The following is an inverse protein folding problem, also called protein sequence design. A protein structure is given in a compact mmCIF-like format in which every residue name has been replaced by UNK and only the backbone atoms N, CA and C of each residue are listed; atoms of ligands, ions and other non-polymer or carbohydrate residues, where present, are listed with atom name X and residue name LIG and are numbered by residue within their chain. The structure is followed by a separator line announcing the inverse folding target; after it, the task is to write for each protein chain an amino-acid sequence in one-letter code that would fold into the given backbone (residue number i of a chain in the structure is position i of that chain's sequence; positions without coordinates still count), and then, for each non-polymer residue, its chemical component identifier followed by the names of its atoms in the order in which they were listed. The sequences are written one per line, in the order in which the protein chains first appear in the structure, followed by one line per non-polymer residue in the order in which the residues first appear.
data_IF_811345041111
#
_entry.id   IF_811345041111
#
_cell.length_a   1.000
_cell.length_b   1.000
_cell.length_c   1.000
_cell.angle_alpha   90.00
_cell.angle_beta   90.00
_cell.angle_gamma   90.00
#
_symmetry.space_group_name_H-M   'P 1'
#
loop_
_entity.id
_entity.type
_entity.pdbx_description
1 polymer ?
#
# COMPACT_ATOMS: atom_id res chain seq x y z
N UNK A 1 -7.75 5.11 45.99
CA UNK A 1 -7.94 6.29 45.70
C UNK A 1 -6.32 6.27 44.75
N UNK A 2 -7.05 6.79 43.25
CA UNK A 2 -5.81 7.05 42.19
C UNK A 2 -5.63 5.68 41.39
N UNK A 3 -6.40 5.02 40.85
CA UNK A 3 -5.61 4.21 39.73
C UNK A 3 -5.59 5.01 38.68
N UNK A 4 -4.54 4.98 37.87
CA UNK A 4 -3.85 5.81 36.64
C UNK A 4 -5.21 5.22 35.64
N UNK A 5 -5.78 6.69 35.21
CA UNK A 5 -6.49 6.74 33.78
C UNK A 5 -5.95 6.90 32.21
N UNK A 6 -4.11 6.82 32.77
CA UNK A 6 -3.45 6.73 31.50
C UNK A 6 -3.20 5.30 30.47
N UNK A 7 -3.87 4.39 30.86
CA UNK A 7 -3.58 3.17 29.98
C UNK A 7 -5.17 2.87 28.98
N UNK A 8 -5.67 3.82 29.05
CA UNK A 8 -6.97 3.49 28.20
C UNK A 8 -7.40 3.43 27.08
N UNK A 9 -6.38 4.69 25.92
CA UNK A 9 -6.61 4.71 24.80
C UNK A 9 -5.67 4.06 23.80
N UNK A 10 -4.93 3.35 23.99
CA UNK A 10 -3.72 2.49 23.24
C UNK A 10 -4.07 1.62 23.00
N UNK A 11 -4.83 0.44 23.43
CA UNK A 11 -4.85 -1.26 23.40
C UNK A 11 -6.25 -1.73 23.45
N UNK A 12 -6.97 -1.12 23.06
CA UNK A 12 -8.71 -1.34 22.84
C UNK A 12 -8.57 -2.02 21.69
N UNK A 13 -8.52 -3.13 20.98
CA UNK A 13 -9.20 -3.92 20.03
C UNK A 13 -10.98 -3.91 19.89
N UNK A 14 -11.92 -2.91 20.10
CA UNK A 14 -13.19 -2.91 20.37
C UNK A 14 -13.71 -2.79 18.65
N UNK A 15 -14.85 -3.51 18.59
CA UNK A 15 -15.77 -3.25 17.52
C UNK A 15 -15.81 -1.88 17.02
N UNK A 16 -16.36 -1.03 18.27
CA UNK A 16 -16.63 0.15 17.93
C UNK A 16 -15.64 0.94 17.39
N UNK A 17 -14.17 0.91 17.71
CA UNK A 17 -12.94 2.00 16.44
C UNK A 17 -12.96 1.18 15.47
N UNK A 18 -13.50 0.28 14.85
CA UNK A 18 -13.81 0.00 13.28
C UNK A 18 -14.68 0.06 13.07
N UNK A 19 -15.96 0.57 13.93
CA UNK A 19 -17.16 0.83 13.33
C UNK A 19 -17.11 2.19 13.08
N UNK A 20 -16.02 3.09 14.25
CA UNK A 20 -15.89 4.67 13.88
C UNK A 20 -15.04 5.05 12.48
N UNK A 21 -14.17 3.67 12.45
CA UNK A 21 -13.30 4.21 11.05
C UNK A 21 -13.84 3.72 10.00
N UNK A 22 -14.99 3.08 9.72
CA UNK A 22 -16.21 2.57 9.02
C UNK A 22 -17.45 3.78 8.70
N UNK A 23 -17.84 4.50 9.89
CA UNK A 23 -18.51 5.41 9.58
C UNK A 23 -17.48 6.79 9.33
N UNK A 24 -16.70 6.83 9.40
CA UNK A 24 -15.66 7.99 9.35
C UNK A 24 -15.26 8.24 7.59
N UNK A 25 -14.80 6.84 7.16
CA UNK A 25 -14.87 6.54 5.63
C UNK A 25 -16.23 6.56 4.25
N UNK A 26 -17.40 6.97 5.33
CA UNK A 26 -18.71 6.86 4.55
C UNK A 26 -19.25 8.25 4.60
N UNK A 27 -18.70 8.55 5.26
CA UNK A 27 -18.86 10.64 5.66
C UNK A 27 -18.05 11.40 5.07
N UNK A 28 -16.75 10.87 5.03
CA UNK A 28 -15.60 11.96 4.39
C UNK A 28 -15.49 11.29 2.84
N UNK A 29 -16.39 10.30 2.04
CA UNK A 29 -15.98 9.73 1.06
C UNK A 29 -16.23 11.10 -0.06
N UNK A 30 -17.46 11.56 0.44
CA UNK A 30 -17.62 13.34 -0.96
C UNK A 30 -16.15 13.82 -0.24
N UNK A 31 -15.78 14.26 0.61
CA UNK A 31 -14.66 14.91 1.10
C UNK A 31 -13.55 14.38 0.12
N UNK A 32 -13.27 13.20 0.47
CA UNK A 32 -12.03 12.32 -0.27
C UNK A 32 -12.32 12.69 -2.09
N UNK A 33 -13.39 12.68 -2.30
CA UNK A 33 -13.46 13.02 -3.91
C UNK A 33 -12.91 14.09 -3.99
N UNK A 34 -13.58 15.32 -3.55
CA UNK A 34 -13.76 16.59 -4.08
C UNK A 34 -12.66 17.62 -3.48
N UNK A 35 -11.74 17.14 -2.30
CA UNK A 35 -10.78 17.88 -1.34
C UNK A 35 -9.38 16.99 -1.93
N UNK A 36 -9.42 16.15 -0.87
CA UNK A 36 -8.25 15.79 -0.59
C UNK A 36 -7.53 14.51 -1.86
N UNK A 37 -8.71 14.01 -2.83
CA UNK A 37 -8.17 13.05 -3.51
C UNK A 37 -7.61 13.45 -4.48
N UNK A 38 -7.39 13.95 -5.45
CA UNK A 38 -6.06 15.28 -6.05
C UNK A 38 -4.66 15.11 -5.45
N UNK A 39 -4.74 15.79 -3.94
CA UNK A 39 -3.18 15.47 -3.47
C UNK A 39 -2.82 14.57 -3.34
N UNK A 40 -3.41 13.75 -2.52
CA UNK A 40 -3.14 12.20 -2.27
C UNK A 40 -3.18 11.69 -3.55
N UNK A 41 -3.56 11.36 -4.80
CA UNK A 41 -3.07 10.89 -5.58
C UNK A 41 -2.06 11.57 -6.73
N UNK A 42 -1.81 13.11 -6.34
CA UNK A 42 -0.29 13.45 -6.81
C UNK A 42 0.63 13.25 -6.18
N UNK A 43 0.74 13.25 -4.85
CA UNK A 43 1.80 12.97 -4.00
C UNK A 43 2.44 11.00 -4.73
N UNK A 44 1.31 10.14 -4.49
CA UNK A 44 1.11 9.24 -4.51
C UNK A 44 2.23 8.89 -6.39
N UNK A 45 1.45 9.73 -7.32
CA UNK A 45 2.25 9.87 -8.18
C UNK A 45 3.63 10.57 -8.42
N UNK A 46 3.96 11.67 -7.88
CA UNK A 46 5.14 11.51 -7.46
C UNK A 46 5.91 11.01 -6.92
N UNK A 47 5.81 10.47 -6.31
CA UNK A 47 6.53 9.41 -5.08
C UNK A 47 7.42 8.32 -6.46
N UNK A 48 6.06 7.67 -6.90
CA UNK A 48 6.11 6.63 -8.24
C UNK A 48 7.40 7.47 -9.28
N UNK A 49 6.87 8.28 -9.67
CA UNK A 49 7.70 8.94 -10.78
C UNK A 49 8.97 8.95 -10.30
N UNK A 50 9.29 9.70 -9.11
CA UNK A 50 10.90 10.46 -8.54
C UNK A 50 11.25 8.43 -7.94
N UNK A 51 10.75 7.72 -7.77
CA UNK A 51 11.27 6.19 -7.26
C UNK A 51 11.98 5.65 -9.07
N UNK A 52 10.96 5.36 -9.58
CA UNK A 52 10.87 4.99 -11.28
C UNK A 52 12.03 5.79 -12.09
N UNK A 53 12.48 7.46 -11.63
CA UNK A 53 14.34 7.94 -12.32
C UNK A 53 15.30 7.23 -11.38
N UNK A 54 15.34 6.66 -10.96
CA UNK A 54 16.48 5.72 -10.34
C UNK A 54 16.61 4.30 -10.37
N UNK A 55 17.83 3.36 -10.27
CA UNK A 55 17.62 2.21 -10.68
C UNK A 55 16.47 1.70 -9.52
N UNK A 56 16.23 0.39 -9.30
CA UNK A 56 15.34 -0.35 -8.37
C UNK A 56 15.93 -1.73 -8.84
N UNK A 57 16.38 -2.14 -7.76
CA UNK A 57 16.73 -4.23 -7.36
C UNK A 57 15.37 -4.60 -7.80
N UNK A 58 15.32 -5.39 -8.61
CA UNK A 58 13.98 -6.06 -8.79
C UNK A 58 13.71 -7.32 -8.30
N UNK A 59 14.59 -7.80 -6.98
CA UNK A 59 14.74 -8.86 -6.25
C UNK A 59 14.84 -8.48 -4.46
N UNK A 60 15.41 -7.20 -4.25
CA UNK A 60 15.50 -6.81 -2.92
C UNK A 60 14.40 -5.64 -2.79
N UNK A 61 13.96 -4.91 -3.83
CA UNK A 61 13.28 -3.61 -3.63
C UNK A 61 14.04 -2.94 -3.26
N UNK A 62 15.09 -2.97 -3.49
CA UNK A 62 16.20 -1.59 -3.29
C UNK A 62 16.09 -0.21 -3.96
N UNK A 63 16.01 1.04 -3.75
CA UNK A 63 15.52 2.11 -4.88
C UNK A 63 16.79 2.70 -4.52
N UNK A 64 17.89 3.87 -5.53
CA UNK A 64 18.27 5.00 -5.53
C UNK A 64 17.89 6.19 -4.56
N UNK A 65 16.15 6.21 -5.23
CA UNK A 65 15.31 7.34 -5.02
C UNK A 65 14.41 6.73 -3.57
N UNK A 66 14.38 7.40 -2.91
CA UNK A 66 13.44 6.81 -1.60
C UNK A 66 13.77 7.80 -0.55
N UNK A 67 12.65 7.69 0.31
CA UNK A 67 12.73 8.49 1.58
C UNK A 67 12.88 7.74 2.50
N UNK A 68 12.79 6.27 2.17
CA UNK A 68 13.32 5.28 3.41
C UNK A 68 14.60 4.52 3.40
N UNK A 69 15.05 4.57 4.48
CA UNK A 69 16.51 4.26 4.97
C UNK A 69 16.90 2.70 4.79
N UNK A 70 15.55 1.95 5.05
CA UNK A 70 15.89 0.64 4.78
C UNK A 70 15.75 0.17 3.30
N UNK A 71 15.09 0.56 2.69
CA UNK A 71 15.20 0.71 1.34
C UNK A 71 15.76 0.93 0.41
N UNK A 72 17.15 2.31 0.58
CA UNK A 72 18.08 2.68 0.05
C UNK A 72 19.16 1.65 -0.76
N UNK A 73 19.05 1.53 -1.96
CA UNK A 73 20.15 0.91 -2.87
C UNK A 73 21.49 1.84 -2.08
N UNK A 74 22.60 1.37 -1.68
CA UNK A 74 23.25 1.44 -1.01
C UNK A 74 25.03 1.40 -2.53
N UNK A 75 24.55 0.64 -3.33
CA UNK A 75 25.95 -0.28 -3.91
C UNK A 75 25.63 1.18 -5.37
N UNK A 76 26.91 1.82 -5.52
CA UNK A 76 27.06 2.70 -6.76
C UNK A 76 27.15 2.02 -8.44
N UNK A 77 25.70 2.04 -8.34
CA UNK A 77 25.34 1.57 -9.66
C UNK A 77 25.27 2.55 -10.92
N UNK A 78 26.19 2.85 -11.68
CA UNK A 78 25.93 3.14 -12.84
C UNK A 78 25.06 3.14 -13.69
N UNK A 79 24.12 4.17 -14.32
CA UNK A 79 22.85 3.56 -15.14
C UNK A 79 22.58 5.12 -16.10
N UNK A 80 21.96 4.69 -17.39
CA UNK A 80 21.76 5.71 -18.21
C UNK A 80 20.33 5.83 -18.33
N UNK A 81 19.75 6.24 -18.44
CA UNK A 81 18.03 6.84 -18.94
C UNK A 81 18.13 6.55 -20.30
N UNK A 82 17.00 5.99 -20.66
CA UNK A 82 16.87 5.52 -22.57
C UNK A 82 15.44 6.22 -22.90
N UNK A 83 15.32 6.59 -23.73
CA UNK A 83 13.83 6.75 -24.37
C UNK A 83 13.82 5.84 -25.51
N UNK A 84 13.14 5.04 -25.07
CA UNK A 84 11.93 3.65 -26.40
C UNK A 84 11.04 4.46 -27.08
N UNK A 85 10.95 3.73 -28.48
CA UNK A 85 9.80 3.84 -29.30
C UNK A 85 8.64 3.22 -29.43
N UNK A 86 7.75 3.11 -28.05
CA UNK A 86 7.02 1.75 -28.31
C UNK A 86 6.29 1.67 -29.56
N UNK A 87 5.78 1.28 -30.49
CA UNK A 87 4.64 0.57 -31.21
C UNK A 87 3.39 0.14 -30.56
N UNK A 88 2.52 0.95 -31.08
CA UNK A 88 1.33 -0.09 -30.23
C UNK A 88 0.21 0.50 -31.53
N UNK A 89 0.16 -1.23 -31.51
CA UNK A 89 -1.46 -1.49 -32.83
C UNK A 89 -2.39 -1.55 -32.43
N UNK A 90 -3.08 -0.41 -33.13
CA UNK A 90 -4.79 -0.95 -32.51
C UNK A 90 -5.07 0.22 -31.60
N UNK A 91 -4.88 1.50 -31.30
CA UNK A 91 -5.32 2.15 -30.04
C UNK A 91 -6.88 1.49 -29.49
N UNK A 92 -7.09 2.39 -28.41
CA UNK A 92 -8.85 2.07 -28.39
C UNK A 92 -9.74 2.36 -28.87
N UNK A 93 -9.20 3.01 -29.87
CA UNK A 93 -10.65 3.64 -31.36
C UNK A 93 -10.40 3.33 -32.49
N UNK A 94 -9.66 1.96 -32.50
CA UNK A 94 -10.39 0.84 -33.38
C UNK A 94 -9.35 2.01 -34.95
N UNK A 95 -8.52 2.26 -35.18
CA UNK A 95 -7.65 2.58 -35.82
C UNK A 95 -6.79 1.78 -36.56
N UNK A 96 -6.31 1.58 -37.99
CA UNK A 96 -5.50 0.88 -37.99
C UNK A 96 -4.00 1.49 -38.54
N UNK A 97 -3.65 2.89 -37.83
CA UNK A 97 -2.48 3.49 -37.65
C UNK A 97 -1.43 2.77 -36.35
N UNK A 98 -0.25 2.75 -36.75
CA UNK A 98 0.61 2.39 -35.58
C UNK A 98 1.18 3.26 -35.01
N UNK A 99 0.22 4.06 -33.04
CA UNK A 99 0.90 4.66 -32.76
C UNK A 99 2.38 4.53 -32.05
N UNK A 100 2.85 5.67 -32.59
CA UNK A 100 4.58 5.51 -31.62
C UNK A 100 4.29 6.48 -30.41
N UNK A 101 4.71 5.85 -29.27
CA UNK A 101 4.84 6.35 -28.07
C UNK A 101 6.12 6.01 -27.31
N UNK A 102 6.75 7.40 -26.93
CA UNK A 102 8.37 7.52 -25.98
C UNK A 102 7.95 7.02 -24.89
N UNK A 103 8.41 5.95 -24.09
CA UNK A 103 8.55 5.65 -23.04
C UNK A 103 10.31 5.37 -22.32
N UNK A 104 10.00 6.18 -21.41
CA UNK A 104 11.80 6.59 -20.22
C UNK A 104 12.03 5.18 -19.78
N UNK A 105 12.48 4.80 -20.13
CA UNK A 105 13.72 3.39 -18.97
C UNK A 105 14.66 3.76 -18.72
N UNK A 106 15.39 3.25 -17.72
CA UNK A 106 16.49 2.76 -17.35
C UNK A 106 17.39 1.50 -17.76
N UNK A 107 18.71 2.08 -18.44
CA UNK A 107 19.75 0.58 -19.14
C UNK A 107 19.52 -0.83 -18.03
N UNK A 108 19.46 -0.04 -16.90
CA UNK A 108 19.63 -1.21 -15.85
C UNK A 108 17.90 -1.67 -15.25
N UNK A 109 16.90 -1.24 -16.06
CA UNK A 109 15.75 -2.32 -15.80
C UNK A 109 15.42 -3.35 -16.19
N UNK A 110 15.15 -4.31 -15.28
CA UNK A 110 15.09 -5.41 -15.93
C UNK A 110 13.87 -5.89 -16.76
N UNK A 111 13.42 -6.77 -17.74
CA UNK A 111 12.65 -6.74 -19.12
C UNK A 111 11.31 -6.47 -18.29
N UNK A 112 11.03 -6.89 -17.06
CA UNK A 112 9.36 -6.83 -16.58
C UNK A 112 9.29 -5.72 -16.23
N UNK A 113 10.30 -4.72 -15.47
CA UNK A 113 10.35 -3.07 -14.84
C UNK A 113 10.57 -1.97 -16.34
N UNK A 114 11.09 -2.82 -17.62
CA UNK A 114 10.49 -1.77 -18.63
C UNK A 114 9.11 -2.31 -19.02
N UNK A 115 8.46 -3.79 -19.00
CA UNK A 115 7.27 -3.79 -19.71
C UNK A 115 5.97 -2.69 -18.48
N UNK A 116 6.09 -3.00 -17.34
CA UNK A 116 5.78 -1.94 -16.60
C UNK A 116 5.68 -0.75 -16.50
N UNK A 117 6.47 -0.08 -17.40
CA UNK A 117 6.93 1.42 -17.51
C UNK A 117 5.98 1.81 -18.63
N UNK A 118 6.41 0.93 -19.58
CA UNK A 118 5.84 0.95 -21.08
C UNK A 118 4.34 0.83 -20.58
N UNK A 119 3.86 -0.06 -20.09
CA UNK A 119 2.06 -0.10 -19.39
C UNK A 119 2.00 0.99 -19.11
N UNK A 120 2.59 2.19 -18.11
CA UNK A 120 1.96 3.14 -17.78
C UNK A 120 2.18 3.89 -18.43
N UNK A 121 3.05 3.97 -19.89
CA UNK A 121 2.54 5.22 -20.91
C UNK A 121 1.92 4.91 -22.09
N UNK A 122 1.48 3.53 -22.18
CA UNK A 122 0.60 3.45 -23.34
C UNK A 122 -0.81 2.82 -22.66
N UNK A 123 -1.22 3.20 -21.68
CA UNK A 123 -1.87 3.17 -20.58
C UNK A 123 -2.53 4.24 -19.73
N UNK A 124 -1.91 5.49 -20.12
CA UNK A 124 -2.35 6.19 -19.13
C UNK A 124 -3.65 6.90 -19.31
N UNK A 125 -4.42 6.88 -18.30
CA UNK A 125 -5.65 7.54 -17.78
C UNK A 125 -6.41 6.19 -17.72
N UNK A 126 -5.88 5.09 -17.88
CA UNK A 126 -6.66 3.81 -18.05
C UNK A 126 -6.36 3.02 -16.87
N UNK A 127 -7.92 2.91 -16.04
CA UNK A 127 -7.93 2.73 -14.73
C UNK A 127 -6.53 0.84 -14.54
N UNK A 128 -6.12 0.61 -13.73
CA UNK A 128 -5.40 0.40 -13.77
C UNK A 128 -5.64 -1.69 -13.91
N UNK A 129 -6.38 -2.22 -13.16
CA UNK A 129 -7.53 -2.95 -13.32
C UNK A 129 -7.73 -3.36 -14.56
N UNK A 130 -8.20 -2.67 -15.42
CA UNK A 130 -8.51 -2.52 -17.07
C UNK A 130 -7.04 -2.69 -17.85
N UNK A 131 -5.97 -2.89 -17.56
CA UNK A 131 -4.62 -3.42 -18.54
C UNK A 131 -4.54 -4.78 -18.25
N UNK A 132 -3.55 -4.92 -19.35
CA UNK A 132 -3.31 -6.33 -19.11
C UNK A 132 -1.98 -6.26 -18.31
N UNK A 133 -1.88 -7.52 -17.80
CA UNK A 133 -0.78 -7.99 -16.73
C UNK A 133 0.46 -7.94 -17.55
N UNK A 134 1.40 -7.83 -16.90
CA UNK A 134 2.95 -7.32 -17.55
C UNK A 134 3.39 -8.97 -17.67
N UNK A 135 2.89 -10.24 -17.04
CA UNK A 135 3.23 -11.22 -17.13
C UNK A 135 2.57 -11.96 -18.39
N UNK A 136 1.27 -11.05 -18.74
CA UNK A 136 0.30 -12.14 -20.51
C UNK A 136 1.11 -11.81 -21.51
N UNK A 137 2.25 -10.38 -21.25
CA UNK A 137 2.72 -9.69 -22.37
C UNK A 137 4.78 -9.93 -22.66
N UNK A 138 4.78 -10.23 -24.17
CA UNK A 138 6.48 -10.34 -24.50
C UNK A 138 6.70 -8.84 -25.05
N UNK A 139 8.13 -8.62 -24.43
CA UNK A 139 8.83 -7.40 -25.08
C UNK A 139 9.37 -7.56 -26.36
N UNK A 140 9.15 -7.08 -27.41
CA UNK A 140 9.85 -7.10 -28.79
C UNK A 140 10.44 -6.25 -29.43
N UNK A 141 11.61 -6.34 -29.18
CA UNK A 141 12.57 -5.48 -30.11
C UNK A 141 12.88 -5.28 -31.38
N UNK A 142 12.64 -4.49 -32.15
CA UNK A 142 12.86 -4.31 -32.95
C UNK A 142 14.46 -3.84 -34.00
N UNK A 143 14.83 -5.18 -33.84
CA UNK A 143 16.39 -4.08 -33.80
C UNK A 143 16.52 -4.29 -35.67
N UNK A 144 16.54 -3.47 -36.31
CA UNK A 144 16.21 -3.11 -37.92
C UNK A 144 17.13 -4.65 -38.45
N UNK A 145 18.40 -4.23 -38.10
CA UNK A 145 19.57 -5.29 -39.05
C UNK A 145 19.48 -6.60 -38.54
N UNK A 146 19.13 -6.87 -37.48
CA UNK A 146 18.90 -8.20 -36.79
C UNK A 146 17.37 -8.89 -36.68
N UNK A 147 16.15 -8.08 -37.46
CA UNK A 147 15.20 -8.25 -37.11
C UNK A 147 14.04 -8.24 -35.99
N UNK A 148 13.17 -9.01 -35.24
CA UNK A 148 12.61 -8.83 -34.10
C UNK A 148 12.96 -10.34 -33.22
N UNK A 149 13.65 -9.69 -31.87
CA UNK A 149 14.38 -10.25 -30.78
C UNK A 149 13.09 -10.58 -29.56
N UNK A 150 12.87 -10.91 -29.25
CA UNK A 150 11.73 -11.19 -27.81
C UNK A 150 13.21 -11.49 -26.88
N UNK A 151 12.83 -9.87 -25.95
CA UNK A 151 13.77 -9.75 -25.10
C UNK A 151 12.52 -10.77 -23.06
N UNK A 152 13.15 -11.36 -22.71
CA UNK A 152 12.95 -12.19 -21.07
C UNK A 152 13.47 -11.77 -20.06
N UNK A 153 13.23 -11.32 -18.89
CA UNK A 153 14.18 -11.29 -17.69
C UNK A 153 15.30 -12.21 -17.65
N UNK A 154 14.94 -13.52 -18.18
CA UNK A 154 15.59 -15.16 -18.01
C UNK A 154 15.65 -15.56 -19.50
N UNK A 155 16.89 -15.87 -20.06
CA UNK A 155 16.94 -16.91 -21.45
C UNK A 155 18.48 -17.91 -21.46
N UNK A 156 18.71 -17.99 -22.34
CA UNK A 156 19.78 -18.83 -22.87
C UNK A 156 20.85 -17.88 -22.97
N UNK A 157 20.67 -16.52 -22.51
CA UNK A 157 21.99 -15.31 -22.82
C UNK A 157 22.33 -15.00 -21.41
N UNK A 158 21.17 -15.49 -20.09
CA UNK A 158 21.47 -14.56 -19.11
C UNK A 158 22.97 -15.37 -18.57
N UNK A 159 23.40 -14.37 -17.50
CA UNK A 159 24.51 -14.33 -17.31
C UNK A 159 24.28 -15.27 -15.86
N UNK A 160 25.32 -15.86 -15.69
CA UNK A 160 25.56 -17.22 -14.57
C UNK A 160 26.91 -16.85 -13.79
N UNK A 161 26.87 -16.60 -12.51
CA UNK A 161 28.11 -16.73 -11.98
C UNK A 161 27.59 -17.57 -10.52
N UNK A 162 28.77 -18.86 -10.71
CA UNK A 162 28.52 -19.91 -9.53
C UNK A 162 26.89 -20.32 -9.52
N UNK A 163 26.13 -20.02 -8.22
CA UNK A 163 25.21 -20.87 -7.88
C UNK A 163 23.82 -19.13 -8.43
N UNK A 164 24.73 -18.72 -8.86
CA UNK A 164 23.40 -17.30 -8.81
C UNK A 164 23.49 -16.96 -10.26
N UNK A 165 22.28 -16.55 -10.59
CA UNK A 165 21.57 -16.22 -11.93
C UNK A 165 21.31 -14.46 -12.47
N UNK A 166 22.04 -13.57 -12.85
CA UNK A 166 21.28 -12.38 -12.90
C UNK A 166 20.45 -11.99 -13.67
N UNK A 167 19.10 -11.20 -13.67
CA UNK A 167 18.58 -11.12 -14.55
C UNK A 167 18.40 -10.11 -15.86
N UNK A 168 18.11 -10.45 -16.91
CA UNK A 168 18.63 -9.69 -17.94
C UNK A 168 17.96 -8.38 -18.18
N UNK A 169 18.61 -7.26 -18.09
CA UNK A 169 18.41 -5.97 -18.73
C UNK A 169 18.37 -5.48 -19.93
N UNK A 170 18.11 -4.25 -20.24
CA UNK A 170 18.10 -3.33 -21.48
C UNK A 170 19.80 -2.96 -21.84
N UNK A 171 20.68 -3.17 -20.67
CA UNK A 171 22.03 -3.11 -21.39
C UNK A 171 22.65 -4.27 -21.43
N UNK A 172 22.13 -5.49 -20.74
CA UNK A 172 22.55 -7.18 -21.27
C UNK A 172 22.44 -6.90 -22.71
N UNK A 173 20.96 -6.64 -23.17
CA UNK A 173 20.89 -7.07 -24.51
C UNK A 173 21.72 -6.03 -25.88
N UNK A 174 22.21 -4.58 -24.85
CA UNK A 174 22.92 -3.80 -25.38
C UNK A 174 21.90 -2.85 -25.99
N UNK A 175 20.74 -2.93 -25.68
CA UNK A 175 19.64 -2.10 -26.11
C UNK A 175 19.54 -0.92 -26.18
N UNK A 176 19.94 0.33 -27.67
CA UNK A 176 20.27 1.89 -27.62
C UNK A 176 19.58 2.33 -27.20
N UNK A 177 19.75 3.95 -26.73
CA UNK A 177 18.44 4.84 -27.10
C UNK A 177 17.92 5.14 -28.57
N UNK A 178 16.45 5.51 -28.22
CA UNK A 178 15.47 5.45 -29.42
C UNK A 178 15.37 4.13 -30.05
N UNK A 179 15.07 2.86 -29.49
CA UNK A 179 15.24 1.28 -30.09
C UNK A 179 13.84 1.79 -29.96
N UNK A 180 13.21 0.67 -30.69
CA UNK A 180 11.89 0.62 -31.30
C UNK A 180 11.64 -0.84 -30.99
N UNK A 181 10.37 -0.68 -30.21
CA UNK A 181 9.69 -2.43 -29.19
C UNK A 181 8.66 -1.90 -29.34
N UNK A 182 7.85 -3.22 -29.41
CA UNK A 182 6.26 -3.82 -29.38
C UNK A 182 6.39 -4.72 -27.75
N UNK A 183 4.67 -4.52 -27.38
CA UNK A 183 4.36 -5.30 -26.39
C UNK A 183 3.43 -6.09 -27.27
N UNK A 184 3.68 -7.68 -27.43
CA UNK A 184 3.02 -9.08 -27.59
C UNK A 184 2.48 -9.57 -26.58
N UNK A 185 1.05 -10.14 -27.26
CA UNK A 185 0.43 -11.41 -25.94
C UNK A 185 1.68 -12.42 -26.40
N UNK A 186 2.31 -12.84 -24.81
CA UNK A 186 3.02 -13.49 -24.51
C UNK A 186 2.46 -14.84 -25.12
N UNK A 187 2.98 -16.07 -26.33
CA UNK A 187 2.81 -17.22 -26.84
C UNK A 187 3.16 -17.81 -25.50
N UNK A 188 2.28 -18.36 -24.44
CA UNK A 188 3.00 -19.63 -23.41
C UNK A 188 3.13 -20.78 -24.42
N UNK A 189 4.62 -20.95 -24.16
CA UNK A 189 5.59 -21.97 -24.35
C UNK A 189 5.46 -22.40 -22.69
N UNK A 190 4.90 -22.59 -22.17
CA UNK A 190 5.00 -23.19 -20.65
C UNK A 190 6.97 -24.22 -20.89
N UNK A 191 7.93 -23.20 -20.90
CA UNK A 191 8.99 -24.00 -20.59
C UNK A 191 8.36 -24.76 -19.24
N UNK A 192 8.89 -25.35 -18.75
CA UNK A 192 8.83 -26.03 -17.50
C UNK A 192 9.69 -25.39 -16.64
N UNK A 193 9.26 -25.18 -15.54
CA UNK A 193 9.88 -24.16 -14.61
C UNK A 193 10.84 -25.43 -13.85
N UNK A 194 12.11 -25.76 -15.16
CA UNK A 194 13.05 -26.47 -14.46
C UNK A 194 13.03 -26.05 -13.20
N UNK A 195 13.19 -27.76 -12.41
CA UNK A 195 13.89 -26.83 -11.06
C UNK A 195 14.80 -26.64 -10.70
N UNK A 196 15.09 -25.64 -11.14
CA UNK A 196 16.48 -24.71 -11.10
C UNK A 196 17.09 -25.17 -9.83
N UNK A 197 17.64 -26.21 -9.13
CA UNK A 197 17.87 -26.91 -8.21
C UNK A 197 18.91 -25.98 -7.87
N UNK A 198 18.76 -24.77 -6.57
CA UNK A 198 19.55 -24.11 -5.91
C UNK A 198 20.16 -22.85 -6.57
N UNK A 199 19.75 -22.50 -7.69
CA UNK A 199 19.88 -21.15 -8.12
C UNK A 199 18.98 -19.93 -7.67
N UNK A 200 19.90 -19.20 -7.34
CA UNK A 200 19.42 -18.13 -6.69
C UNK A 200 19.81 -16.85 -7.86
N UNK A 201 18.32 -15.76 -7.46
CA UNK A 201 18.37 -14.43 -9.06
C UNK A 201 19.14 -13.71 -7.92
N UNK A 202 19.74 -12.75 -9.08
CA UNK A 202 20.00 -11.31 -8.45
C UNK A 202 19.46 -10.22 -9.65
N UNK A 203 19.45 -9.15 -9.34
CA UNK A 203 19.53 -7.77 -10.15
C UNK A 203 20.71 -6.95 -10.32
N UNK A 204 20.98 -5.70 -9.39
CA UNK A 204 21.82 -5.09 -9.34
C UNK A 204 23.00 -5.59 -7.84
N UNK A 205 21.83 -6.14 -7.15
CA UNK A 205 22.51 -6.48 -5.43
C UNK A 205 22.48 -7.93 -5.44
N UNK A 206 23.77 -8.62 -5.22
CA UNK A 206 23.47 -10.12 -4.42
C UNK A 206 23.03 -9.98 -3.46
N UNK A 207 21.73 -10.69 -3.41
CA UNK A 207 21.39 -11.01 -1.46
C UNK A 207 22.33 -11.40 -0.65
N UNK A 208 22.96 -10.65 0.64
CA UNK A 208 24.26 -10.91 1.47
C UNK A 208 23.10 -12.14 2.27
N UNK A 209 24.28 -13.09 1.88
CA UNK A 209 24.04 -14.51 2.94
C UNK A 209 24.25 -14.24 4.50
N UNK A 210 22.84 -13.45 4.77
CA UNK A 210 22.99 -13.58 6.49
C UNK A 210 22.83 -14.79 6.86
N UNK A 211 23.68 -15.86 7.31
CA UNK A 211 23.16 -17.10 7.88
C UNK A 211 21.97 -16.50 9.20
N UNK A 212 20.94 -17.49 8.98
CA UNK A 212 19.65 -17.62 9.71
C UNK A 212 20.51 -18.28 11.35
N UNK A 213 20.81 -17.19 11.83
CA UNK A 213 21.81 -17.93 13.49
C UNK A 213 20.45 -18.22 14.08
N UNK A 214 20.33 -19.14 14.34
CA UNK A 214 19.24 -20.23 15.09
C UNK A 214 18.73 -19.64 16.34
N UNK A 215 16.69 -19.19 16.38
CA UNK A 215 16.59 -18.35 17.20
C UNK A 215 17.01 -18.88 19.08
N UNK A 216 17.91 -19.30 19.38
CA UNK A 216 18.01 -19.61 21.19
C UNK A 216 19.50 -18.89 20.87
N UNK A 217 20.00 -17.87 20.45
CA UNK A 217 21.17 -16.73 21.02
C UNK A 217 20.80 -15.75 20.55
N UNK A 218 19.81 -15.31 20.38
CA UNK A 218 19.06 -13.69 20.12
C UNK A 218 18.98 -12.95 21.20
N UNK A 219 19.28 -13.75 22.52
CA UNK A 219 18.39 -12.96 23.76
C UNK A 219 19.70 -12.10 24.54
N UNK A 220 21.09 -12.55 23.72
CA UNK A 220 22.43 -11.49 24.58
C UNK A 220 23.43 -11.11 23.86
N UNK A 221 23.12 -11.42 22.42
CA UNK A 221 24.31 -10.74 21.96
C UNK A 221 23.21 -9.67 20.85
N UNK A 222 21.86 -9.05 20.46
CA UNK A 222 21.40 -8.50 20.15
C UNK A 222 21.91 -6.49 20.91
N UNK A 223 21.73 -6.27 22.38
CA UNK A 223 22.03 -5.51 22.66
C UNK A 223 23.21 -4.73 22.86
N UNK A 224 24.37 -5.12 21.87
CA UNK A 224 26.03 -4.09 22.16
C UNK A 224 26.20 -4.00 20.69
N UNK A 225 25.67 -4.24 19.28
CA UNK A 225 26.33 -3.84 18.57
C UNK A 225 25.16 -2.72 17.32
N UNK A 226 24.11 -2.89 17.50
CA UNK A 226 23.50 -1.62 17.13
C UNK A 226 23.62 -0.27 17.63
N UNK A 227 24.71 0.06 17.70
CA UNK A 227 25.14 1.29 17.08
C UNK A 227 25.12 1.96 16.28
N UNK A 228 23.66 2.53 16.16
CA UNK A 228 23.54 2.99 15.08
C UNK A 228 24.75 4.05 14.08
N UNK A 229 25.12 2.98 12.55
CA UNK A 229 26.61 3.37 11.81
C UNK A 229 25.75 4.62 11.64
N UNK A 230 26.62 6.07 11.48
CA UNK A 230 26.10 7.07 10.75
C UNK A 230 25.18 7.05 9.33
N UNK A 231 24.59 6.99 8.67
CA UNK A 231 24.59 7.05 7.68
C UNK A 231 25.30 7.45 6.79
N UNK A 232 26.33 6.72 5.91
CA UNK A 232 26.99 7.30 5.38
C UNK A 232 26.68 9.06 4.53
N UNK A 233 27.46 10.04 4.57
CA UNK A 233 26.85 11.49 4.16
C UNK A 233 26.31 10.94 2.96
N UNK A 234 26.73 10.46 1.75
CA UNK A 234 26.05 10.31 0.41
C UNK A 234 24.53 10.30 0.52
N UNK A 235 24.96 9.07 1.23
CA UNK A 235 23.36 8.60 1.35
C UNK A 235 22.06 9.56 1.84
N UNK A 236 22.66 10.27 2.84
CA UNK A 236 21.82 11.00 3.61
C UNK A 236 21.31 12.36 2.23
N UNK A 237 22.41 12.36 1.70
CA UNK A 237 22.08 13.67 0.31
C UNK A 237 20.64 13.13 -0.42
N UNK A 238 20.96 11.88 -0.70
CA UNK A 238 20.03 10.91 -1.63
C UNK A 238 18.68 11.19 -0.70
N UNK A 239 18.39 10.99 0.33
CA UNK A 239 17.06 11.26 1.26
C UNK A 239 16.59 12.31 0.99
N UNK A 240 17.38 13.20 1.46
CA UNK A 240 17.21 15.02 1.25
C UNK A 240 16.74 15.58 -0.26
N UNK A 241 17.95 14.82 -0.50
CA UNK A 241 17.10 15.38 -2.42
C UNK A 241 15.58 14.87 -2.70
N UNK A 242 15.21 13.38 -2.27
CA UNK A 242 13.92 12.53 -2.33
C UNK A 242 12.71 13.48 -1.51
N UNK A 243 12.89 13.69 -0.37
CA UNK A 243 12.76 14.60 0.72
C UNK A 243 12.20 15.99 -0.12
N UNK A 244 13.36 16.81 -0.55
CA UNK A 244 12.76 18.39 -1.00
C UNK A 244 12.37 17.89 -2.65
N UNK A 245 12.22 17.10 -3.12
CA UNK A 245 11.34 16.87 -4.44
C UNK A 245 9.77 17.01 -3.90
N UNK A 246 9.67 16.00 -2.99
CA UNK A 246 8.17 15.62 -2.72
C UNK A 246 7.67 16.43 -2.07
N UNK A 247 8.51 17.42 -1.02
CA UNK A 247 7.70 18.58 -0.45
C UNK A 247 6.25 18.87 -0.31
N UNK A 248 6.43 19.89 -1.64
CA UNK A 248 5.34 20.46 -1.93
C UNK A 248 3.95 19.61 -1.73
N UNK A 249 4.34 18.49 -2.51
CA UNK A 249 2.99 17.32 -2.39
C UNK A 249 2.63 16.54 -1.44
N UNK A 250 3.65 16.82 0.05
CA UNK A 250 3.09 16.39 1.41
C UNK A 250 2.92 17.94 2.03
N UNK A 251 3.00 18.96 1.70
CA UNK A 251 2.34 19.81 2.41
C UNK A 251 1.08 20.16 1.59
N UNK A 252 0.87 19.73 0.47
CA UNK A 252 -0.59 19.90 -0.37
C UNK A 252 -1.56 18.91 0.44
N UNK A 253 -1.10 17.74 0.34
CA UNK A 253 -1.99 16.75 1.37
C UNK A 253 -1.92 17.56 2.60
N UNK A 254 -0.92 18.03 3.27
CA UNK A 254 -1.15 17.97 4.96
C UNK A 254 -2.19 19.44 4.92
N UNK A 255 -2.16 19.67 3.81
CA UNK A 255 -3.26 21.23 4.14
C UNK A 255 -4.84 20.91 3.87
N UNK A 256 -4.88 19.92 3.00
CA UNK A 256 -5.86 18.98 2.16
C UNK A 256 -6.56 18.78 3.49
N UNK A 257 -6.11 17.51 4.71
CA UNK A 257 -6.17 17.17 5.61
C UNK A 257 -6.67 17.82 6.84
N UNK A 258 -5.58 18.98 6.81
CA UNK A 258 -5.56 19.86 8.57
C UNK A 258 -6.69 21.21 8.44
N UNK A 259 -6.71 21.74 6.83
CA UNK A 259 -6.70 22.99 6.91
C UNK A 259 -8.21 23.47 7.31
N UNK A 260 -8.24 24.65 8.12
CA UNK A 260 -9.45 24.91 8.41
C UNK A 260 -9.77 26.37 7.69
N UNK A 261 -9.26 26.48 6.56
CA UNK A 261 -9.20 27.30 5.61
C UNK A 261 -10.87 26.85 4.59
N UNK A 262 -11.70 25.81 4.80
CA UNK A 262 -12.74 25.70 4.03
C UNK A 262 -13.42 25.01 5.51
N UNK A 263 -14.65 25.18 4.82
CA UNK A 263 -15.86 24.38 5.82
C UNK A 263 -15.34 23.01 6.44
N UNK A 264 -15.60 22.84 7.77
CA UNK A 264 -15.02 21.63 7.99
C UNK A 264 -16.19 20.32 8.11
N UNK A 265 -15.96 19.73 7.57
CA UNK A 265 -16.58 18.15 7.61
C UNK A 265 -18.24 17.93 8.80
N UNK A 266 -19.24 18.13 8.19
CA UNK A 266 -20.17 18.13 9.31
C UNK A 266 -20.12 16.50 10.24
N UNK A 267 -19.67 15.73 10.05
CA UNK A 267 -19.59 14.50 10.98
C UNK A 267 -18.06 14.80 11.49
N UNK A 268 -16.86 15.42 11.06
CA UNK A 268 -15.93 15.80 11.95
C UNK A 268 -16.26 16.56 13.42
N UNK A 269 -17.11 17.66 12.45
CA UNK A 269 -17.25 19.00 13.65
C UNK A 269 -18.34 17.84 14.87
N UNK A 270 -19.41 16.97 14.34
CA UNK A 270 -19.90 16.02 14.75
C UNK A 270 -19.20 15.59 15.87
N UNK A 271 -18.40 14.77 15.74
CA UNK A 271 -17.88 13.60 16.35
C UNK A 271 -17.02 14.63 16.91
N UNK A 272 -15.75 15.51 17.03
CA UNK A 272 -15.22 16.58 17.61
C UNK A 272 -16.64 17.16 18.99
N UNK A 273 -17.68 17.79 18.62
CA UNK A 273 -18.26 18.06 19.18
C UNK A 273 -18.42 17.20 20.83
N UNK A 274 -19.35 15.70 19.73
CA UNK A 274 -19.80 14.48 21.05
C UNK A 274 -18.46 14.24 22.27
N UNK A 275 -17.06 14.32 21.50
CA UNK A 275 -16.17 14.41 22.09
C UNK A 275 -15.48 15.10 23.63
N UNK A 276 -15.85 16.42 22.76
CA UNK A 276 -15.34 17.67 23.93
C UNK A 276 -16.59 17.40 25.43
N UNK A 277 -18.50 17.02 24.50
CA UNK A 277 -19.03 17.06 25.24
C UNK A 277 -18.90 16.17 26.37
N UNK A 278 -18.50 14.64 26.08
CA UNK A 278 -18.05 13.29 26.86
C UNK A 278 -16.68 13.73 27.72
N UNK A 279 -16.33 14.59 27.07
CA UNK A 279 -15.05 15.47 27.98
C UNK A 279 -15.40 15.72 29.36
N UNK A 280 -16.91 17.01 28.81
CA UNK A 280 -16.81 17.81 29.73
C UNK A 280 -18.36 16.69 30.81
N UNK A 281 -18.78 16.11 30.44
CA UNK A 281 -19.47 15.53 31.48
C UNK A 281 -18.58 14.30 32.42
N UNK A 282 -17.53 13.91 31.85
CA UNK A 282 -16.50 12.91 32.56
C UNK A 282 -15.50 13.60 33.58
N UNK A 283 -15.32 14.88 33.67
CA UNK A 283 -14.57 16.20 34.21
C UNK A 283 -13.55 15.56 33.48
N UNK A 284 -12.85 15.67 32.23
CA UNK A 284 -11.79 15.64 31.76
C UNK A 284 -11.38 16.95 31.17
N UNK A 285 -10.49 17.91 31.89
CA UNK A 285 -9.75 19.11 31.82
C UNK A 285 -9.20 19.52 31.33
N UNK A 286 -7.83 17.93 30.95
CA UNK A 286 -6.78 17.98 30.19
C UNK A 286 -6.83 18.51 28.90
N UNK A 287 -6.24 19.28 28.36
CA UNK A 287 -6.19 19.48 26.64
C UNK A 287 -5.58 18.69 26.16
N UNK A 288 -4.84 18.17 26.70
CA UNK A 288 -3.93 17.40 25.89
C UNK A 288 -4.34 15.90 25.97
N UNK A 289 -5.31 15.52 26.43
CA UNK A 289 -6.43 14.39 26.62
C UNK A 289 -7.07 14.55 25.73
N UNK A 290 -8.07 15.82 25.21
CA UNK A 290 -8.83 15.95 24.18
C UNK A 290 -8.54 16.06 22.99
N UNK A 291 -6.98 16.01 23.17
CA UNK A 291 -5.85 16.18 21.63
C UNK A 291 -5.88 14.96 21.43
N UNK A 292 -5.60 13.94 21.94
CA UNK A 292 -5.16 12.77 22.27
C UNK A 292 -6.56 11.77 21.22
N UNK A 293 -7.92 12.10 21.88
CA UNK A 293 -8.87 11.59 21.72
C UNK A 293 -9.25 11.86 19.90
N UNK A 294 -9.08 13.16 19.98
CA UNK A 294 -9.40 13.46 18.50
C UNK A 294 -8.66 13.14 17.21
N UNK A 295 -7.04 13.03 17.89
CA UNK A 295 -5.77 12.75 17.11
C UNK A 295 -5.96 10.68 16.87
N UNK A 296 -6.44 10.18 17.79
CA UNK A 296 -6.44 8.58 17.44
C UNK A 296 -8.33 8.26 17.43
N UNK A 297 -9.14 9.31 17.44
CA UNK A 297 -9.97 9.26 16.49
C UNK A 297 -10.57 8.95 14.91
N UNK A 298 -9.94 9.82 14.61
CA UNK A 298 -9.76 10.62 13.32
C UNK A 298 -8.83 10.48 12.09
N UNK A 299 -7.59 11.32 12.61
CA UNK A 299 -6.35 11.35 12.27
C UNK A 299 -5.80 10.03 12.34
N UNK A 300 -5.22 9.01 13.04
CA UNK A 300 -4.07 8.24 13.17
C UNK A 300 -5.18 6.92 12.82
N UNK A 301 -6.57 7.07 12.12
CA UNK A 301 -7.28 5.72 11.92
C UNK A 301 -7.67 6.16 10.57
N UNK A 302 -8.68 7.02 10.32
CA UNK A 302 -8.92 7.61 8.80
C UNK A 302 -7.72 8.01 7.83
N UNK A 303 -7.46 8.94 8.03
CA UNK A 303 -5.98 9.45 7.57
C UNK A 303 -5.06 9.26 7.26
N UNK A 304 -4.45 8.35 8.47
CA UNK A 304 -2.88 7.40 8.06
C UNK A 304 -3.02 6.55 6.99
N UNK A 305 -4.47 5.72 7.43
CA UNK A 305 -4.77 4.32 6.56
C UNK A 305 -4.88 5.31 5.30
N UNK A 306 -5.93 6.02 5.16
CA UNK A 306 -6.13 6.99 3.31
C UNK A 306 -4.86 7.06 3.19
N UNK A 307 -3.38 7.49 3.80
CA UNK A 307 -2.65 8.23 3.21
C UNK A 307 -1.77 6.21 2.74
N UNK A 308 -1.50 5.94 3.81
CA UNK A 308 -0.92 4.24 3.40
C UNK A 308 -1.06 3.80 2.49
N UNK A 309 -2.83 3.45 2.02
CA UNK A 309 -3.13 2.75 1.56
C UNK A 309 -4.13 3.63 0.23
N UNK A 310 -3.18 4.13 -0.66
CA UNK A 310 -4.15 5.00 -1.69
C UNK A 310 -4.76 3.79 -3.04
N UNK A 311 -4.82 2.89 -2.59
CA UNK A 311 -5.52 1.46 -3.38
C UNK A 311 -7.14 1.60 -3.15
N UNK A 312 -7.31 2.12 -1.75
CA UNK A 312 -8.48 2.11 -1.13
C UNK A 312 -9.37 3.48 -1.63
N UNK A 313 -8.77 3.98 -2.43
CA UNK A 313 -9.45 5.33 -3.22
C UNK A 313 -9.37 4.97 -4.70
N UNK A 314 -8.05 4.64 -5.08
CA UNK A 314 -7.75 4.76 -6.72
C UNK A 314 -7.73 3.28 -7.60
N UNK A 315 -7.80 3.16 -8.43
CA UNK A 315 -7.45 2.03 -9.07
C UNK A 315 -6.22 2.00 -9.77
N UNK A 316 -5.36 1.81 -8.71
CA UNK A 316 -3.40 1.91 -9.23
C UNK A 316 -2.47 0.77 -8.38
N UNK A 317 -1.72 0.19 -8.80
CA UNK A 317 -1.07 -0.71 -7.90
C UNK A 317 -0.05 0.07 -7.32
N UNK A 318 0.37 -0.49 -5.99
CA UNK A 318 1.33 0.62 -5.28
C UNK A 318 2.18 -0.59 -4.98
N UNK A 319 3.67 -0.03 -5.78
CA UNK A 319 4.54 -1.05 -5.14
C UNK A 319 5.58 -1.05 -3.80
N UNK A 320 6.22 -2.39 -3.23
CA UNK A 320 6.88 -2.31 -2.30
C UNK A 320 7.66 -0.96 -1.93
N UNK A 321 8.00 0.01 -3.06
CA UNK A 321 8.79 1.37 -2.80
C UNK A 321 8.05 2.08 -3.26
N UNK A 322 6.95 2.11 -3.54
CA UNK A 322 5.68 3.34 -2.95
C UNK A 322 5.29 3.05 -1.80
N UNK A 323 5.04 2.26 -1.10
CA UNK A 323 3.94 1.73 0.05
C UNK A 323 5.60 1.86 1.00
N UNK A 324 6.52 1.75 0.59
CA UNK A 324 8.13 2.31 1.93
C UNK A 324 8.25 3.64 1.77
N UNK A 325 7.76 4.39 0.95
CA UNK A 325 7.99 5.94 0.78
C UNK A 325 6.60 6.34 1.70
N UNK A 326 5.17 6.32 1.28
CA UNK A 326 4.06 6.38 2.14
C UNK A 326 4.36 5.77 3.70
N UNK A 327 5.03 4.97 3.68
CA UNK A 327 4.59 4.40 5.25
C UNK A 327 5.47 5.79 5.91
N UNK A 328 6.51 6.36 5.42
CA UNK A 328 7.56 7.27 6.09
C UNK A 328 6.86 8.59 6.47
N UNK A 329 6.19 9.08 5.02
CA UNK A 329 4.99 9.93 4.94
C UNK A 329 4.09 10.19 5.70
N UNK A 330 3.33 9.33 6.26
CA UNK A 330 2.53 8.51 7.14
C UNK A 330 3.11 9.12 8.55
N UNK A 331 4.69 8.05 9.18
CA UNK A 331 5.06 8.26 9.84
C UNK A 331 5.10 9.97 10.72
N UNK A 332 5.80 10.82 9.71
CA UNK A 332 5.86 12.12 9.79
C UNK A 332 4.62 12.88 9.92
N UNK A 333 3.66 12.44 9.76
CA UNK A 333 1.68 12.71 9.94
C UNK A 333 1.94 12.67 11.36
N UNK A 334 2.10 11.19 11.86
CA UNK A 334 1.86 10.75 12.95
C UNK A 334 2.54 11.43 13.83
N UNK A 335 3.91 11.53 13.69
CA UNK A 335 4.68 12.80 14.67
C UNK A 335 4.39 13.95 15.03
N UNK A 336 4.00 14.75 13.67
CA UNK A 336 3.28 16.38 13.66
C UNK A 336 2.22 15.64 14.38
N UNK A 337 0.99 14.87 14.57
CA UNK A 337 -0.21 14.99 15.32
C UNK A 337 -0.04 14.62 16.48
N UNK A 338 1.00 13.84 16.95
CA UNK A 338 1.21 13.42 18.38
C UNK A 338 2.17 14.48 19.57
N UNK A 339 1.44 14.93 20.18
CA UNK A 339 2.31 15.72 21.72
C UNK A 339 2.85 14.44 22.15
N UNK A 340 4.50 14.65 21.67
CA UNK A 340 5.63 13.29 21.74
C UNK A 340 6.21 13.46 23.51
N UNK A 341 5.58 12.28 24.05
CA UNK A 341 6.10 11.52 24.76
C UNK A 341 5.99 9.92 25.44
N UNK A 342 5.17 9.27 24.11
CA UNK A 342 5.03 7.94 24.01
C UNK A 342 5.38 7.16 22.88
N UNK A 343 6.24 6.04 23.13
CA UNK A 343 6.61 5.12 22.47
C UNK A 343 5.32 4.72 21.11
N UNK A 344 5.02 5.16 20.05
CA UNK A 344 3.79 4.39 18.99
C UNK A 344 4.19 2.90 18.96
N UNK A 345 3.05 2.30 19.69
CA UNK A 345 3.20 0.76 18.66
C UNK A 345 2.78 0.79 17.59
N UNK A 346 3.08 -0.27 16.76
CA UNK A 346 2.84 -0.58 15.24
C UNK A 346 1.00 -0.69 15.58
N UNK A 347 0.44 -0.08 14.01
CA UNK A 347 -1.24 -0.68 14.71
C UNK A 347 -1.09 -1.30 13.02
N UNK A 348 -1.77 -2.96 13.36
CA UNK A 348 -2.20 -3.60 12.08
C UNK A 348 -3.44 -3.29 11.64
N UNK A 349 -3.06 -2.63 10.19
CA UNK A 349 -4.36 -2.27 9.29
C UNK A 349 -4.92 -3.56 9.04
N UNK A 350 -6.32 -3.63 8.92
CA UNK A 350 -6.86 -4.87 8.46
C UNK A 350 -7.98 -4.12 8.11
N UNK A 351 -8.77 -4.15 7.28
CA UNK A 351 -9.95 -3.60 6.71
C UNK A 351 -10.36 -4.30 4.77
N UNK A 352 -11.05 -4.88 4.43
CA UNK A 352 -11.55 -5.64 3.65
C UNK A 352 -11.86 -4.35 2.08
N UNK A 353 -11.66 -4.78 1.00
CA UNK A 353 -12.13 -4.35 -0.24
C UNK A 353 -13.62 -3.86 -0.20
N UNK A 354 -14.67 -3.05 -0.12
CA UNK A 354 -15.69 -3.38 -1.07
C UNK A 354 -15.84 -2.57 -2.31
N UNK A 355 -16.44 -3.00 -3.65
CA UNK A 355 -17.37 -2.85 -4.95
C UNK A 355 -18.59 -2.36 -4.41
N UNK A 356 -19.09 -1.41 -5.00
CA UNK A 356 -20.74 -1.20 -5.24
C UNK A 356 -21.50 -2.35 -4.87
N UNK A 357 -22.45 -2.47 -3.96
CA UNK A 357 -23.72 -3.15 -3.81
C UNK A 357 -23.33 -3.97 -2.54
N UNK A 358 -23.49 -3.76 -1.28
CA UNK A 358 -23.79 -3.94 -0.11
C UNK A 358 -24.78 -4.99 -0.14
N UNK A 359 -24.39 -6.13 -0.95
CA UNK A 359 -25.43 -7.29 -0.34
C UNK A 359 -26.02 -7.77 0.91
N UNK A 360 -26.80 -6.99 1.52
CA UNK A 360 -27.10 -6.60 2.94
C UNK A 360 -27.07 -8.16 3.29
N UNK A 361 -27.96 -9.64 2.95
CA UNK A 361 -28.11 -10.46 3.12
C UNK A 361 -26.85 -11.39 3.57
N UNK A 362 -26.36 -11.46 2.83
CA UNK A 362 -24.68 -11.88 2.84
C UNK A 362 -23.76 -11.52 4.11
N UNK A 363 -24.36 -9.69 4.23
CA UNK A 363 -23.64 -9.48 5.45
C UNK A 363 -24.24 -9.62 6.81
N UNK A 364 -25.72 -10.07 6.60
CA UNK A 364 -26.39 -10.11 7.69
C UNK A 364 -26.66 -12.10 8.08
N UNK A 365 -26.24 -12.93 6.68
CA UNK A 365 -25.78 -14.41 7.65
C UNK A 365 -24.40 -14.38 7.69
N UNK A 366 -23.34 -13.72 7.71
CA UNK A 366 -22.21 -14.04 8.11
C UNK A 366 -21.96 -12.64 9.92
N UNK A 367 -23.12 -11.97 9.75
CA UNK A 367 -23.17 -11.54 11.34
C UNK A 367 -24.08 -12.67 11.99
N UNK A 368 -25.01 -13.52 11.39
CA UNK A 368 -25.86 -14.60 12.09
C UNK A 368 -24.56 -15.71 12.51
N UNK A 369 -23.81 -15.93 11.87
CA UNK A 369 -22.70 -17.04 11.60
C UNK A 369 -22.02 -16.63 12.97
N UNK A 370 -21.75 -15.66 13.75
CA UNK A 370 -21.11 -14.57 14.76
C UNK A 370 -22.21 -14.74 15.67
N UNK A 371 -23.46 -14.58 15.98
CA UNK A 371 -24.43 -14.89 16.96
C UNK A 371 -25.07 -16.26 16.89
N UNK A 372 -24.42 -17.56 15.95
CA UNK A 372 -25.08 -18.60 16.16
C UNK A 372 -23.72 -19.06 17.35
N UNK A 373 -22.62 -18.66 16.66
CA UNK A 373 -21.17 -18.80 17.93
C UNK A 373 -21.19 -18.72 19.53
N UNK A 374 -21.81 -17.36 19.44
CA UNK A 374 -22.17 -17.36 20.71
C UNK A 374 -23.53 -16.78 21.19
N UNK A 375 -24.11 -17.71 20.99
CA UNK A 375 -25.80 -17.69 20.85
C UNK A 375 -25.98 -17.79 22.58
N UNK A 376 -25.37 -18.53 23.26
CA UNK A 376 -26.31 -18.78 24.32
C UNK A 376 -25.06 -17.33 25.55
N UNK A 377 -24.43 -16.57 25.16
CA UNK A 377 -24.12 -15.78 25.92
C UNK A 377 -24.41 -14.24 25.55
N UNK A 378 -25.15 -14.29 24.28
CA UNK A 378 -26.21 -13.24 23.57
C UNK A 378 -27.49 -13.72 24.70
N UNK A 379 -27.89 -14.44 24.56
CA UNK A 379 -28.77 -14.78 25.24
C UNK A 379 -29.83 -14.41 26.63
N UNK A 380 -28.54 -15.25 27.37
CA UNK A 380 -27.82 -15.01 29.00
C UNK A 380 -27.93 -13.09 28.92
N UNK A 381 -27.22 -12.57 27.83
CA UNK A 381 -26.70 -10.93 28.50
C UNK A 381 -28.26 -10.33 28.04
N UNK A 382 -29.07 -10.95 27.02
CA UNK A 382 -30.36 -9.87 26.49
C UNK A 382 -31.24 -10.11 27.59
N UNK A 383 -31.38 -11.39 28.41
CA UNK A 383 -31.92 -11.62 29.70
C UNK A 383 -31.78 -11.39 30.81
N UNK A 384 -30.60 -10.80 31.08
CA UNK A 384 -29.82 -10.12 31.99
C UNK A 384 -30.59 -9.13 32.20
N UNK A 385 -30.31 -7.83 30.62
CA UNK A 385 -30.55 -6.92 30.62
C UNK A 385 -32.41 -6.00 30.60
N UNK A 386 -32.65 -5.51 31.39
CA UNK A 386 -34.48 -4.80 31.74
C UNK A 386 -34.50 -4.38 30.53
N UNK A 387 -34.29 -3.59 29.62
CA UNK A 387 -34.66 -3.27 28.24
C UNK A 387 -34.81 -4.51 27.39
N UNK A 388 -33.66 -5.39 27.30
CA UNK A 388 -34.04 -6.37 26.84
C UNK A 388 -35.50 -7.34 26.78
N UNK A 389 -35.61 -7.77 28.38
CA UNK A 389 -36.48 -7.83 28.69
C UNK A 389 -37.79 -7.43 28.37
N UNK A 390 -38.04 -6.07 29.05
CA UNK A 390 -38.64 -5.67 28.25
C UNK A 390 -39.97 -5.24 26.89
N UNK A 391 -38.26 -5.78 26.28
CA UNK A 391 -38.97 -5.52 24.34
C UNK A 391 -38.66 -7.55 24.16
N UNK A 392 -38.30 -7.78 24.95
CA UNK A 392 -38.58 -10.06 24.38
C UNK A 392 -37.50 -9.94 23.57
N UNK A 393 -36.48 -9.30 23.80
CA UNK A 393 -35.79 -9.37 22.98
C UNK A 393 -34.49 -10.84 22.12
N UNK A 394 -34.49 -12.01 23.66
CA UNK A 394 -34.31 -12.99 24.01
C UNK A 394 -35.11 -13.96 22.58
N UNK A 395 -36.57 -13.77 22.71
CA UNK A 395 -37.92 -14.64 22.33
C UNK A 395 -37.22 -13.94 20.94
N UNK A 396 -37.49 -13.19 20.42
CA UNK A 396 -37.08 -13.01 19.37
C UNK A 396 -35.73 -13.27 18.58
N UNK A 397 -34.69 -13.56 19.27
CA UNK A 397 -33.50 -14.01 18.68
C UNK A 397 -33.84 -15.19 18.08
N UNK A 398 -34.20 -15.95 19.60
CA UNK A 398 -35.13 -17.75 19.31
C UNK A 398 -35.66 -17.93 17.66
N UNK A 399 -36.81 -17.05 17.78
CA UNK A 399 -37.55 -17.53 16.86
C UNK A 399 -36.52 -16.77 15.30
N UNK A 400 -35.85 -15.85 15.33
CA UNK A 400 -34.85 -16.02 14.32
C UNK A 400 -33.71 -17.05 13.76
N UNK A 401 -33.35 -17.89 15.00
CA UNK A 401 -32.31 -18.63 14.68
C UNK A 401 -33.29 -20.41 14.02
N UNK A 402 -34.23 -20.39 14.80
CA UNK A 402 -35.46 -21.79 14.30
C UNK A 402 -35.87 -21.25 12.91
N UNK A 403 -36.04 -19.52 12.24
CA UNK A 403 -36.25 -19.36 11.04
C UNK A 403 -35.10 -19.55 9.79
N UNK A 404 -34.05 -19.30 10.71
CA UNK A 404 -32.44 -19.49 9.82
C UNK A 404 -32.75 -21.10 9.60
N UNK A 405 -32.74 -21.97 11.03
CA UNK A 405 -31.74 -23.53 10.91
C UNK A 405 -33.20 -24.47 9.85
N UNK A 406 -34.62 -23.79 9.88
CA UNK A 406 -35.57 -24.30 8.94
C UNK A 406 -35.17 -24.14 7.55
N UNK A 407 -34.90 -22.54 7.34
CA UNK A 407 -34.43 -22.47 6.26
C UNK A 407 -32.75 -23.66 5.15
N UNK A 408 -31.75 -24.11 6.33
CA UNK A 408 -30.41 -24.75 5.53
C UNK A 408 -30.90 -25.65 5.73
N UNK A 409 -32.44 -26.88 6.44
CA UNK A 409 -32.95 -27.75 5.82
C UNK A 409 -33.50 -27.98 4.82
N UNK A 410 -34.17 -27.33 4.22
CA UNK A 410 -34.98 -27.52 2.83
C UNK A 410 -33.91 -27.14 1.53
N UNK A 411 -32.48 -27.13 1.31
CA UNK A 411 -31.19 -27.15 0.38
C UNK A 411 -30.83 -28.24 0.29
#
# INVERSE_FOLDING_TARGET
MKRSSEDCSTYLLTMVEKLLTNWMSICLYSYLREVAGEPLYMLFRAIKYQVDKGPVDAITGKAKRTLNDSRLLREDVEYRPLTLTVLVRGGPGGGAETQRIPARVLDTDTITQVKEKILDQVFKGVPFSQRPSVHSLDLEWRSGVAGHLTLSDEDLTSVMQNQWKRLNTLQHYKVPDGATVSLIPAFTMTFPKQRHGGLRLWHLVKPTEEPEATKQQQGRRSSLRERAKAIPEIYLTRLLSMKGTLQKFVDDVFQAVLSVNRPVPIAVKYLFDQLDELATKHGVTEPETLHIWKTNSLLLRFWVNTLKNPQFIFDVRVSDNVDANLTVIAQTFIDACTTAEHKVGRVSLHMCKYSSDLNCLVALQELYNYINKYYDQIISALEEDPLGQKMQLAYRLQQIAALVENKVTDL
#
